data_IF_699282759204
#
_entry.id   IF_699282759204
#
_cell.length_a   1.000
_cell.length_b   1.000
_cell.length_c   1.000
_cell.angle_alpha   90.00
_cell.angle_beta   90.00
_cell.angle_gamma   90.00
#
_symmetry.space_group_name_H-M   'P 1'
#
loop_
_entity.id
_entity.type
_entity.pdbx_description
1 polymer ?
#
# COMPACT_ATOMS: atom_id res chain seq x y z
N UNK A 1 -2.50 13.57 -1.55
CA UNK A 1 -1.73 12.55 -1.83
C UNK A 1 -2.23 11.05 -0.84
N UNK A 2 -1.73 10.23 -1.07
CA UNK A 2 -2.50 9.00 -0.09
C UNK A 2 -1.27 8.39 0.03
N UNK A 3 -1.19 7.88 1.51
CA UNK A 3 -0.28 7.25 2.26
C UNK A 3 -0.93 6.36 2.95
N UNK A 4 -0.52 4.95 3.09
CA UNK A 4 -1.19 3.61 3.44
C UNK A 4 0.21 2.39 3.67
N UNK A 5 -0.30 1.69 4.78
CA UNK A 5 0.19 0.49 4.82
C UNK A 5 -0.20 -0.86 4.84
N UNK A 6 0.53 -2.44 4.81
CA UNK A 6 -0.64 -2.68 5.65
C UNK A 6 0.33 -4.36 6.12
N UNK A 7 0.26 -4.72 7.00
CA UNK A 7 0.61 -6.15 7.05
C UNK A 7 0.02 -7.64 7.39
N UNK A 8 0.41 -8.59 7.68
CA UNK A 8 0.07 -9.90 7.44
C UNK A 8 -1.86 -9.68 7.43
N UNK A 9 -1.85 -9.26 8.98
CA UNK A 9 -2.95 -9.34 9.60
C UNK A 9 -3.68 -7.96 8.99
N UNK A 10 -3.65 -7.39 8.42
CA UNK A 10 -4.54 -6.33 7.66
C UNK A 10 -3.92 -5.34 7.15
N UNK A 11 -4.93 -3.72 7.15
CA UNK A 11 -4.51 -2.51 6.53
C UNK A 11 -3.97 -1.69 7.99
N UNK A 12 -3.41 -0.82 7.77
CA UNK A 12 -2.75 0.38 8.72
C UNK A 12 -3.41 1.34 8.42
N UNK A 13 -3.25 2.52 8.51
CA UNK A 13 -4.51 3.99 8.61
C UNK A 13 -4.30 4.32 6.89
N UNK A 14 -5.20 4.94 6.25
CA UNK A 14 -4.96 5.54 5.69
C UNK A 14 -5.26 6.89 5.86
N UNK A 15 -3.91 7.66 5.50
CA UNK A 15 -3.98 9.02 5.21
C UNK A 15 -3.83 9.97 4.27
N UNK A 16 -4.68 11.14 4.41
CA UNK A 16 -4.41 12.25 3.37
C UNK A 16 -3.43 12.96 3.66
N UNK A 17 -2.40 13.32 2.06
CA UNK A 17 -1.49 13.90 2.88
C UNK A 17 -1.64 15.23 1.53
N UNK A 18 -1.57 16.47 2.17
CA UNK A 18 -2.01 17.80 1.47
C UNK A 18 -0.44 18.02 1.27
N UNK A 19 -0.28 18.10 -0.23
CA UNK A 19 0.55 18.56 -1.40
C UNK A 19 1.76 17.30 -1.60
N UNK A 20 2.76 17.84 -1.72
CA UNK A 20 3.98 16.72 -1.54
C UNK A 20 4.52 16.54 -0.27
N UNK A 21 4.95 15.16 0.13
CA UNK A 21 5.78 14.20 1.00
C UNK A 21 7.48 15.24 1.14
N UNK A 22 7.42 15.62 2.25
CA UNK A 22 8.97 15.90 2.54
C UNK A 22 9.67 15.03 3.50
N UNK A 23 10.35 14.88 3.85
CA UNK A 23 11.52 14.06 5.10
C UNK A 23 10.44 14.15 6.42
N UNK A 24 9.81 15.19 6.99
CA UNK A 24 9.75 15.78 8.73
C UNK A 24 8.08 15.16 8.26
N UNK A 25 7.24 15.74 7.00
CA UNK A 25 6.14 14.81 7.37
C UNK A 25 6.01 13.63 7.08
N UNK A 26 6.92 12.91 6.46
CA UNK A 26 7.31 11.23 6.40
C UNK A 26 7.61 10.68 8.04
N UNK A 27 8.24 11.42 8.40
CA UNK A 27 8.81 10.72 9.47
C UNK A 27 7.81 10.93 10.79
N UNK A 28 7.00 12.43 10.78
CA UNK A 28 5.77 12.30 11.61
C UNK A 28 4.27 11.76 11.48
N UNK A 29 4.98 10.82 10.16
CA UNK A 29 3.46 9.70 10.14
C UNK A 29 3.70 8.85 10.42
N UNK A 30 5.17 8.45 9.90
CA UNK A 30 5.91 7.36 10.84
C UNK A 30 5.43 7.12 12.57
N UNK A 31 6.29 8.28 12.91
CA UNK A 31 6.22 8.24 14.56
C UNK A 31 5.06 8.16 14.92
N UNK A 32 3.71 8.69 14.31
CA UNK A 32 2.19 8.72 14.83
C UNK A 32 1.27 7.14 14.98
N UNK A 33 2.10 6.62 14.05
CA UNK A 33 1.20 5.61 13.50
C UNK A 33 2.14 4.29 13.91
N UNK A 34 3.15 3.98 13.60
CA UNK A 34 4.26 3.27 13.81
C UNK A 34 5.35 3.13 14.97
N UNK A 35 5.30 2.05 15.76
CA UNK A 35 6.86 1.88 16.49
C UNK A 35 7.93 1.87 15.63
N UNK A 36 9.51 2.21 15.83
CA UNK A 36 10.47 1.93 15.32
C UNK A 36 10.65 0.56 14.30
N UNK A 37 10.84 0.70 13.18
CA UNK A 37 11.42 -0.55 12.65
C UNK A 37 12.66 -0.70 12.03
N UNK A 38 13.53 -1.44 12.44
CA UNK A 38 14.63 -1.75 11.39
C UNK A 38 14.67 -2.23 9.65
N UNK A 39 15.13 -1.20 9.18
CA UNK A 39 14.91 -1.50 7.87
C UNK A 39 16.22 -1.96 7.16
N UNK A 40 16.37 -2.77 6.51
CA UNK A 40 18.23 -2.74 6.02
C UNK A 40 18.14 -2.23 4.84
N UNK A 41 17.46 -2.75 3.80
CA UNK A 41 17.53 -2.70 2.41
C UNK A 41 16.56 -2.72 1.57
N UNK A 42 16.04 -1.93 0.58
CA UNK A 42 15.18 -1.94 -1.03
C UNK A 42 15.92 -1.83 -1.72
N UNK A 43 15.92 -2.94 -3.01
CA UNK A 43 16.20 -2.36 -3.90
C UNK A 43 15.51 -1.38 -4.80
N UNK A 44 16.51 -0.63 -5.63
CA UNK A 44 15.60 0.98 -6.41
C UNK A 44 15.09 -0.29 -7.34
N UNK A 45 13.59 0.86 -8.10
CA UNK A 45 12.81 0.19 -9.16
C UNK A 45 12.64 -0.78 -9.20
N UNK A 46 12.16 -1.77 -8.14
CA UNK A 46 11.39 -2.99 -7.68
C UNK A 46 10.04 -2.83 -7.48
N UNK A 47 9.21 -2.02 -8.16
CA UNK A 47 7.78 -1.94 -7.65
C UNK A 47 6.80 -3.78 -7.49
N UNK A 48 7.61 -4.76 -8.44
CA UNK A 48 7.54 -6.14 -8.26
C UNK A 48 7.56 -6.92 -7.09
N UNK A 49 8.68 -6.35 -6.38
CA UNK A 49 8.39 -6.57 -4.78
C UNK A 49 7.94 -6.10 -4.05
N UNK A 50 7.10 -4.87 -4.27
CA UNK A 50 5.80 -4.36 -3.94
C UNK A 50 4.84 -4.81 -3.89
N UNK A 51 4.28 -5.64 -2.85
CA UNK A 51 3.17 -6.44 -2.91
C UNK A 51 1.94 -5.03 -2.59
N UNK A 52 2.19 -4.12 -2.40
CA UNK A 52 0.66 -3.09 -1.58
C UNK A 52 0.27 -2.58 -3.13
N UNK A 53 0.81 -2.57 -4.55
CA UNK A 53 0.32 -1.95 -5.45
C UNK A 53 -0.93 -2.70 -5.85
N UNK A 54 -0.83 -4.06 -5.89
CA UNK A 54 -2.10 -4.85 -6.00
C UNK A 54 -2.90 -4.70 -5.03
N UNK A 55 -3.24 -3.59 -3.87
CA UNK A 55 -3.80 -3.26 -2.93
C UNK A 55 -4.91 -1.97 -3.67
N UNK A 56 -3.66 -0.74 -4.34
CA UNK A 56 -4.32 0.03 -4.73
C UNK A 56 -4.77 0.04 -5.63
N UNK A 57 -4.50 -1.11 -6.94
CA UNK A 57 -5.10 -1.50 -7.68
C UNK A 57 -6.79 -1.70 -7.50
N UNK A 58 -6.90 -2.95 -6.61
CA UNK A 58 -7.84 -3.40 -6.16
C UNK A 58 -8.91 -1.93 -5.08
N UNK A 59 -7.94 -1.55 -4.63
CA UNK A 59 -9.08 -0.15 -4.06
C UNK A 59 -9.11 1.37 -4.96
N UNK A 60 -8.44 1.42 -5.80
CA UNK A 60 -8.68 2.22 -7.24
C UNK A 60 -9.92 1.70 -8.47
N UNK A 61 -10.33 0.46 -8.18
CA UNK A 61 -11.56 -0.62 -8.98
C UNK A 61 -12.92 -0.08 -8.32
N UNK A 62 -12.96 -0.50 -7.01
CA UNK A 62 -13.52 -0.18 -5.86
C UNK A 62 -14.42 1.48 -5.97
N UNK A 63 -13.47 2.33 -5.74
CA UNK A 63 -13.57 3.87 -5.88
C UNK A 63 -13.97 4.33 -7.30
N UNK A 64 -13.59 3.48 -8.24
CA UNK A 64 -14.77 3.99 -9.64
C UNK A 64 -15.63 3.43 -9.61
N UNK A 65 -16.27 2.68 -9.01
CA UNK A 65 -17.95 1.86 -8.74
C UNK A 65 -18.30 3.23 -8.13
N UNK A 66 -17.84 4.00 -6.96
CA UNK A 66 -18.62 4.52 -6.32
C UNK A 66 -18.67 5.86 -7.04
N UNK A 67 -17.70 6.75 -8.10
CA UNK A 67 -17.23 7.86 -8.44
C UNK A 67 -18.63 8.38 -8.64
N UNK A 68 -19.54 8.30 -8.89
CA UNK A 68 -20.57 8.97 -8.70
C UNK A 68 -21.05 9.76 -7.45
N UNK A 69 -21.01 9.20 -6.53
CA UNK A 69 -21.37 9.51 -5.00
C UNK A 69 -20.20 10.26 -4.21
N UNK A 70 -19.18 10.87 -5.14
CA UNK A 70 -17.96 11.17 -4.54
C UNK A 70 -17.75 12.84 -5.06
N UNK A 71 -17.95 13.91 -4.27
CA UNK A 71 -18.11 14.88 -4.82
C UNK A 71 -16.57 15.99 -4.61
N UNK A 72 -16.28 15.68 -3.52
CA UNK A 72 -15.16 16.31 -2.79
C UNK A 72 -13.91 15.34 -2.40
N UNK A 73 -12.81 16.46 -1.43
CA UNK A 73 -11.87 15.31 -0.74
C UNK A 73 -12.41 14.39 0.27
N UNK A 74 -13.11 15.12 1.74
CA UNK A 74 -13.83 14.42 2.28
C UNK A 74 -14.38 13.50 1.94
N UNK A 75 -15.61 13.52 0.86
CA UNK A 75 -16.31 12.26 0.60
C UNK A 75 -15.40 10.72 0.21
N UNK A 76 -14.32 11.36 -0.57
CA UNK A 76 -13.21 10.73 -0.92
C UNK A 76 -12.65 9.96 -0.03
N UNK A 77 -12.19 10.62 0.67
CA UNK A 77 -11.64 10.15 2.05
C UNK A 77 -12.45 9.00 2.93
N UNK A 78 -13.81 9.40 3.07
CA UNK A 78 -14.24 8.25 3.34
C UNK A 78 -14.40 7.30 2.82
N UNK A 79 -15.24 7.04 1.81
CA UNK A 79 -15.40 5.84 0.79
C UNK A 79 -14.08 5.17 0.73
N UNK A 80 -13.10 6.16 0.56
CA UNK A 80 -11.45 5.12 0.97
C UNK A 80 -11.49 4.15 1.99
N UNK A 81 -11.34 4.92 2.87
CA UNK A 81 -11.59 3.63 4.08
C UNK A 81 -12.59 2.84 4.47
N UNK A 82 -13.97 3.08 3.92
CA UNK A 82 -14.81 1.99 4.22
C UNK A 82 -14.47 1.19 2.87
N UNK A 83 -13.82 1.25 1.61
CA UNK A 83 -13.51 0.44 0.84
C UNK A 83 -12.32 -0.44 1.52
N UNK A 84 -11.63 0.57 1.64
CA UNK A 84 -10.06 -0.18 2.41
C UNK A 84 -10.17 -1.00 3.22
N UNK A 85 -11.66 -1.36 4.15
CA UNK A 85 -11.63 -1.93 5.40
C UNK A 85 -13.04 -3.35 4.58
N UNK A 86 -13.47 -3.43 3.40
CA UNK A 86 -14.33 -4.31 3.14
C UNK A 86 -12.92 -5.08 2.59
N UNK A 87 -11.87 -5.11 2.17
CA UNK A 87 -10.62 -5.73 1.92
C UNK A 87 -10.02 -6.83 2.95
N UNK A 88 -10.75 -7.63 2.57
CA UNK A 88 -10.33 -9.30 3.22
C UNK A 88 -8.69 -9.02 3.92
N UNK A 89 -8.58 -9.20 5.60
CA UNK A 89 -7.40 -9.46 5.78
C UNK A 89 -6.61 -10.97 5.35
N UNK A 90 -7.76 -12.11 4.44
CA UNK A 90 -6.85 -12.67 3.89
C UNK A 90 -6.36 -12.18 2.34
N UNK A 91 -6.42 -11.21 2.23
CA UNK A 91 -5.34 -10.67 0.70
C UNK A 91 -4.34 -10.33 1.24
N UNK A 92 -4.78 -9.90 2.53
CA UNK A 92 -3.16 -8.80 3.38
C UNK A 92 -2.32 -10.23 4.13
N UNK A 93 -2.87 -11.33 4.19
CA UNK A 93 -1.95 -12.04 4.47
C UNK A 93 -1.25 -12.75 3.96
N UNK A 94 -2.03 -13.35 2.35
CA UNK A 94 -1.68 -13.80 0.91
C UNK A 94 -0.77 -13.02 0.28
N UNK A 95 -0.57 -11.74 0.33
CA UNK A 95 0.19 -10.55 0.07
C UNK A 95 2.11 -10.61 0.28
N UNK A 96 1.78 -10.59 2.06
CA UNK A 96 3.21 -10.84 2.79
C UNK A 96 3.47 -12.19 2.30
N UNK A 97 2.89 -12.96 2.17
CA UNK A 97 2.86 -14.14 1.85
C UNK A 97 3.90 -14.82 0.50
N UNK A 98 3.14 -14.36 -0.07
CA UNK A 98 3.59 -14.12 -1.76
C UNK A 98 5.37 -13.38 -1.74
N UNK A 99 5.95 -12.68 -0.77
CA UNK A 99 7.31 -12.13 -0.76
C UNK A 99 8.09 -13.14 -1.03
N UNK A 100 7.81 -14.22 -0.79
CA UNK A 100 9.24 -15.75 -0.68
C UNK A 100 9.37 -15.75 -1.91
N UNK A 101 8.17 -16.04 -2.73
CA UNK A 101 8.21 -16.22 -4.53
C UNK A 101 8.24 -15.25 -5.27
N UNK A 102 8.06 -14.19 -4.75
CA UNK A 102 8.65 -12.76 -5.48
C UNK A 102 10.28 -12.42 -5.46
N UNK A 103 10.43 -12.67 -4.39
CA UNK A 103 12.35 -13.23 -4.38
C UNK A 103 12.41 -13.74 -5.27
N UNK A 104 12.07 -14.94 -5.08
CA UNK A 104 12.69 -16.47 -5.82
C UNK A 104 12.67 -15.59 -7.26
N UNK A 105 11.53 -15.17 -7.43
CA UNK A 105 11.18 -14.94 -9.20
C UNK A 105 12.30 -13.83 -9.54
N UNK A 106 12.87 -12.84 -8.90
CA UNK A 106 14.16 -11.81 -8.69
C UNK A 106 15.21 -12.34 -9.08
N UNK A 107 15.46 -13.81 -8.23
CA UNK A 107 16.67 -13.92 -7.72
C UNK A 107 16.91 -14.93 -9.43
N UNK A 108 16.29 -15.70 -10.26
CA UNK A 108 15.57 -16.51 -11.40
C UNK A 108 15.94 -15.60 -12.21
N UNK A 109 14.77 -14.49 -12.28
CA UNK A 109 15.69 -13.39 -12.95
C UNK A 109 17.22 -12.29 -13.53
N UNK A 110 17.59 -13.00 -12.40
CA UNK A 110 18.89 -12.55 -11.91
C UNK A 110 18.91 -10.58 -12.02
N UNK A 111 17.94 -10.71 -11.05
CA UNK A 111 17.74 -8.89 -10.82
C UNK A 111 16.84 -8.43 -12.38
N UNK A 112 16.14 -8.99 -12.83
CA UNK A 112 15.62 -8.94 -14.05
C UNK A 112 14.13 -8.41 -13.64
N UNK A 113 13.01 -7.76 -14.55
CA UNK A 113 11.54 -7.60 -14.38
C UNK A 113 11.06 -9.07 -13.78
N UNK A 114 10.22 -8.92 -13.29
CA UNK A 114 9.29 -9.80 -12.64
C UNK A 114 7.66 -10.33 -13.33
N UNK A 115 7.06 -11.02 -13.35
CA UNK A 115 5.62 -11.18 -13.81
C UNK A 115 4.86 -9.98 -12.43
N UNK A 116 5.46 -10.19 -10.92
CA UNK A 116 4.71 -9.43 -10.21
C UNK A 116 4.65 -7.85 -10.30
#
# INVERSE_FOLDING_TARGET
MIWSCFHANGFGPLILIDGTVDQDKYINILAQNYHSWDFKYWPAQSPDLNPTEYVWIALGNLIKERRSEIRNIEELSVALREELEKISPGLAAYLVGSMKARCEAVIAAKGGLTKY
#
